data_IF_733041153879
#
_entry.id   IF_733041153879
#
_cell.length_a   1.000
_cell.length_b   1.000
_cell.length_c   1.000
_cell.angle_alpha   90.00
_cell.angle_beta   90.00
_cell.angle_gamma   90.00
#
_symmetry.space_group_name_H-M   'P 1'
#
loop_
_entity.id
_entity.type
_entity.pdbx_description
1 polymer ?
#
# COMPACT_ATOMS: atom_id res chain seq x y z
N UNK A 1 -11.07 15.05 -7.26
CA UNK A 1 -9.80 14.43 -7.12
C UNK A 1 -8.64 15.62 -8.11
N UNK A 2 -7.53 16.01 -7.24
CA UNK A 2 -6.33 16.84 -7.65
C UNK A 2 -5.32 15.57 -8.37
N UNK A 3 -4.76 15.57 -9.41
CA UNK A 3 -3.84 14.84 -9.94
C UNK A 3 -2.17 15.48 -9.82
N UNK A 4 -1.54 15.09 -9.31
CA UNK A 4 -0.11 15.18 -9.13
C UNK A 4 0.89 14.03 -10.13
N UNK A 5 0.85 14.27 -11.01
CA UNK A 5 1.36 13.41 -12.39
C UNK A 5 3.18 12.90 -12.36
N UNK A 6 4.06 12.94 -12.45
CA UNK A 6 5.29 12.89 -12.32
C UNK A 6 6.08 11.52 -13.05
N UNK A 7 7.14 11.74 -13.92
CA UNK A 7 7.85 11.31 -14.87
C UNK A 7 9.20 11.07 -14.25
N UNK A 8 9.70 9.57 -14.25
CA UNK A 8 11.12 9.74 -14.08
C UNK A 8 11.21 8.68 -15.07
N UNK A 9 12.36 8.89 -15.83
CA UNK A 9 13.01 8.44 -17.35
C UNK A 9 11.95 8.06 -17.88
N UNK A 10 10.99 9.13 -18.02
CA UNK A 10 9.61 8.83 -19.34
C UNK A 10 8.68 10.56 -18.78
N UNK A 11 8.65 10.99 -20.39
CA UNK A 11 7.83 12.42 -19.96
C UNK A 11 6.73 12.65 -20.16
N UNK A 12 5.71 12.89 -18.99
CA UNK A 12 4.36 12.69 -18.91
C UNK A 12 3.44 13.49 -20.01
N UNK A 13 3.74 12.40 -21.71
CA UNK A 13 2.97 13.20 -22.90
C UNK A 13 1.27 13.37 -21.80
N UNK A 14 0.45 14.52 -23.16
CA UNK A 14 -0.81 14.67 -22.53
C UNK A 14 -1.58 13.19 -22.59
N UNK A 15 -1.64 12.24 -23.75
CA UNK A 15 -2.15 10.79 -23.49
C UNK A 15 -2.03 10.30 -22.61
N UNK A 16 -0.83 9.95 -22.09
CA UNK A 16 -0.40 9.48 -20.79
C UNK A 16 -1.26 9.99 -19.82
N UNK A 17 -1.27 11.43 -19.42
CA UNK A 17 -1.77 12.25 -18.92
C UNK A 17 -3.32 11.74 -18.54
N UNK A 18 -3.94 12.15 -19.67
CA UNK A 18 -5.52 11.59 -20.09
C UNK A 18 -5.59 10.13 -19.38
N UNK A 19 -4.88 9.21 -19.79
CA UNK A 19 -5.25 7.83 -19.74
C UNK A 19 -5.26 7.87 -17.90
N UNK A 20 -4.40 8.37 -17.04
CA UNK A 20 -4.65 8.51 -15.81
C UNK A 20 -5.60 8.97 -15.05
N UNK A 21 -5.43 10.47 -15.91
CA UNK A 21 -6.60 11.02 -15.31
C UNK A 21 -8.27 10.24 -15.45
N UNK A 22 -8.20 9.43 -16.64
CA UNK A 22 -10.01 8.84 -16.94
C UNK A 22 -9.82 7.73 -16.38
N UNK A 23 -9.17 6.92 -16.02
CA UNK A 23 -8.73 5.56 -15.16
C UNK A 23 -9.31 5.68 -13.97
N UNK A 24 -7.81 6.36 -13.07
CA UNK A 24 -8.08 6.76 -11.59
C UNK A 24 -9.45 7.66 -11.56
N UNK A 25 -9.41 8.65 -12.01
CA UNK A 25 -10.99 9.26 -12.14
C UNK A 25 -12.23 8.63 -11.52
N UNK A 26 -11.90 7.52 -12.31
CA UNK A 26 -12.94 6.31 -11.84
C UNK A 26 -13.64 6.36 -10.35
N UNK A 27 -12.41 6.00 -9.50
CA UNK A 27 -12.57 5.92 -8.62
C UNK A 27 -13.20 7.42 -7.48
N UNK A 28 -13.15 8.34 -7.81
CA UNK A 28 -13.61 9.52 -7.34
C UNK A 28 -14.33 9.66 -6.47
N UNK A 29 -15.55 8.60 -7.06
CA UNK A 29 -16.76 8.20 -5.88
C UNK A 29 -16.47 7.35 -4.55
N UNK A 30 -15.38 7.01 -4.60
CA UNK A 30 -14.62 6.65 -2.85
C UNK A 30 -14.00 7.95 -2.12
N UNK A 31 -13.54 9.04 -2.84
CA UNK A 31 -12.67 10.38 -2.69
C UNK A 31 -13.80 11.52 -1.90
N UNK A 32 -13.16 12.29 -1.24
CA UNK A 32 -13.50 13.69 -1.64
C UNK A 32 -12.70 14.50 -2.26
N UNK A 33 -13.70 15.13 -2.87
CA UNK A 33 -13.91 16.07 -4.16
C UNK A 33 -11.65 16.85 -4.10
N UNK A 34 -11.24 17.10 -3.31
CA UNK A 34 -10.37 18.07 -2.99
C UNK A 34 -8.95 16.87 -2.64
N UNK A 35 -9.26 15.55 -2.86
CA UNK A 35 -8.01 14.01 -2.45
C UNK A 35 -6.89 14.54 -3.37
N UNK A 36 -5.76 14.50 -3.14
CA UNK A 36 -4.58 14.77 -4.20
C UNK A 36 -4.16 13.28 -4.49
N UNK A 37 -4.17 12.78 -5.48
CA UNK A 37 -3.38 11.70 -6.54
C UNK A 37 -2.01 11.80 -6.89
N UNK A 38 -0.90 11.44 -6.12
CA UNK A 38 0.14 11.51 -5.97
C UNK A 38 0.38 9.96 -7.34
N UNK A 39 0.59 10.21 -8.68
CA UNK A 39 1.49 9.10 -9.56
C UNK A 39 2.12 9.25 -9.85
N UNK A 40 3.52 8.63 -9.94
CA UNK A 40 4.90 8.39 -10.60
C UNK A 40 5.02 7.49 -12.12
N UNK A 41 5.00 7.83 -12.94
CA UNK A 41 5.50 6.97 -13.87
C UNK A 41 6.91 6.49 -14.05
N UNK A 42 7.17 5.26 -14.69
CA UNK A 42 8.56 5.46 -14.80
C UNK A 42 8.84 4.23 -15.73
N UNK A 43 10.06 4.45 -16.53
CA UNK A 43 10.42 3.59 -17.40
C UNK A 43 11.90 3.13 -17.06
N UNK A 44 12.30 1.44 -16.72
CA UNK A 44 13.66 1.27 -16.52
C UNK A 44 13.22 -0.02 -17.67
N UNK A 45 14.25 -0.03 -18.83
CA UNK A 45 14.51 -0.79 -19.57
C UNK A 45 13.16 -0.76 -20.50
N UNK A 46 12.94 -2.30 -20.30
CA UNK A 46 10.98 -2.93 -20.84
C UNK A 46 10.46 -2.84 -19.96
N UNK A 47 10.47 -2.23 -18.72
CA UNK A 47 9.42 -2.75 -17.41
C UNK A 47 8.90 -1.09 -17.16
N UNK A 48 7.52 -0.50 -17.94
CA UNK A 48 7.21 0.48 -17.90
C UNK A 48 5.99 0.39 -16.27
N UNK A 49 6.32 1.48 -15.34
CA UNK A 49 5.85 1.13 -13.85
C UNK A 49 4.96 2.38 -13.53
N UNK A 50 3.79 2.09 -13.06
CA UNK A 50 2.87 3.34 -12.65
C UNK A 50 2.77 3.28 -10.88
N UNK A 51 3.01 4.17 -9.98
CA UNK A 51 3.19 3.86 -8.53
C UNK A 51 2.00 4.68 -8.52
N UNK A 52 0.60 4.53 -7.39
CA UNK A 52 0.05 5.80 -7.28
C UNK A 52 -0.16 5.56 -5.67
N UNK A 53 -0.23 6.61 -5.30
CA UNK A 53 -0.58 7.08 -3.55
C UNK A 53 -1.68 7.81 -3.21
N UNK A 54 -2.63 7.65 -2.58
CA UNK A 54 -4.03 8.24 -2.17
C UNK A 54 -3.95 8.32 -0.88
N UNK A 55 -4.07 9.19 -0.20
CA UNK A 55 -4.45 9.35 1.25
C UNK A 55 -5.94 9.23 1.35
N UNK A 56 -6.34 8.76 2.86
CA UNK A 56 -7.98 7.93 3.03
C UNK A 56 -8.05 8.26 4.25
N UNK A 57 -8.84 8.92 4.88
CA UNK A 57 -8.72 9.53 6.41
C UNK A 57 -7.87 8.64 7.52
N UNK A 58 -6.83 9.58 7.29
CA UNK A 58 -5.43 8.57 8.32
C UNK A 58 -4.82 7.52 8.10
N UNK A 59 -5.25 7.36 6.62
CA UNK A 59 -4.41 6.26 6.15
C UNK A 59 -3.96 6.28 4.56
N UNK A 60 -3.11 5.61 4.04
CA UNK A 60 -2.72 5.54 2.47
C UNK A 60 -2.41 4.35 1.73
N UNK A 61 -3.54 4.50 0.61
CA UNK A 61 -3.55 3.66 -0.19
C UNK A 61 -2.41 3.50 -1.02
N UNK A 62 -1.94 3.08 -1.17
CA UNK A 62 -0.72 2.56 -2.22
C UNK A 62 -0.45 1.49 -3.11
N UNK A 63 -0.51 1.81 -4.41
CA UNK A 63 -0.38 0.70 -5.12
C UNK A 63 0.92 0.79 -6.24
N UNK A 64 1.40 -0.46 -6.90
CA UNK A 64 2.57 -0.08 -7.92
C UNK A 64 2.16 -1.71 -8.51
N UNK A 65 2.22 -1.32 -10.36
CA UNK A 65 2.32 -2.37 -11.20
C UNK A 65 3.49 -2.04 -12.50
N UNK A 66 3.66 -2.81 -12.50
CA UNK A 66 4.89 -3.12 -13.95
C UNK A 66 4.10 -3.71 -14.58
N UNK A 67 4.50 -3.68 -16.01
CA UNK A 67 4.53 -4.67 -16.94
C UNK A 67 5.16 -3.72 -18.08
N UNK A 68 5.08 -4.59 -19.47
CA UNK A 68 5.73 -3.73 -21.22
C UNK A 68 4.86 -2.73 -21.54
N UNK A 69 3.69 -2.39 -20.84
CA UNK A 69 3.15 -1.23 -22.01
C UNK A 69 2.40 -0.39 -20.33
N UNK A 70 2.53 0.96 -20.54
CA UNK A 70 2.39 1.79 -19.41
C UNK A 70 0.76 2.23 -19.25
N UNK A 71 0.15 2.02 -20.49
CA UNK A 71 -1.46 1.26 -20.02
C UNK A 71 -2.05 0.88 -19.78
N UNK A 72 -1.56 -0.66 -19.76
CA UNK A 72 -1.82 -2.02 -19.05
C UNK A 72 -1.59 -1.45 -17.89
N UNK A 73 -0.34 -1.20 -17.47
CA UNK A 73 0.19 -0.45 -15.96
C UNK A 73 -0.85 0.22 -15.57
N UNK A 74 -1.57 0.97 -15.71
CA UNK A 74 -2.74 2.28 -15.57
C UNK A 74 -3.80 0.96 -15.65
N UNK A 75 -4.14 0.54 -16.03
CA UNK A 75 -5.43 -0.24 -16.18
C UNK A 75 -5.37 -1.27 -14.60
N UNK A 76 -4.01 -2.12 -15.01
CA UNK A 76 -3.78 -2.87 -13.60
C UNK A 76 -3.59 -2.31 -12.30
N UNK A 77 -2.95 -0.67 -11.98
CA UNK A 77 -3.02 -0.14 -10.61
C UNK A 77 -4.10 -0.04 -10.82
N UNK A 78 -5.86 0.40 -11.43
CA UNK A 78 -7.10 1.21 -11.12
C UNK A 78 -7.86 0.10 -10.56
N UNK A 79 -7.39 -1.48 -11.19
CA UNK A 79 -8.45 -2.29 -10.75
C UNK A 79 -7.94 -3.09 -8.99
N UNK A 80 -6.55 -2.93 -9.06
CA UNK A 80 -6.03 -3.57 -7.76
C UNK A 80 -6.87 -1.67 -6.55
N UNK A 81 -6.68 -0.78 -6.84
CA UNK A 81 -6.85 0.21 -5.81
C UNK A 81 -8.45 0.10 -5.54
N UNK A 82 -9.06 -0.22 -6.63
CA UNK A 82 -10.50 -0.37 -6.60
C UNK A 82 -11.23 -1.42 -5.88
N UNK A 83 -10.46 -2.56 -5.63
CA UNK A 83 -10.50 -3.91 -5.01
C UNK A 83 -9.67 -3.57 -3.29
N UNK A 84 -8.92 -2.74 -3.14
CA UNK A 84 -8.38 -2.13 -1.94
C UNK A 84 -9.60 -1.35 -1.40
N UNK A 85 -10.28 -0.90 -1.97
CA UNK A 85 -11.00 0.29 -1.27
C UNK A 85 -12.06 -0.03 -1.26
N UNK A 86 -13.12 -0.99 -1.94
CA UNK A 86 -13.76 -1.81 -1.49
C UNK A 86 -13.89 -2.08 -0.21
N UNK A 87 -12.56 -3.19 0.11
CA UNK A 87 -12.13 -4.25 1.14
C UNK A 87 -12.25 -2.97 2.31
N UNK A 88 -11.68 -1.36 1.93
CA UNK A 88 -11.83 -0.65 3.00
C UNK A 88 -12.90 -0.16 3.55
N UNK A 89 -13.74 -0.04 2.90
CA UNK A 89 -15.00 0.26 2.78
C UNK A 89 -15.92 -0.61 3.70
N UNK A 90 -16.01 -1.78 3.50
CA UNK A 90 -17.07 -3.04 4.03
C UNK A 90 -16.12 -2.66 5.47
N UNK A 91 -14.81 -2.72 5.54
CA UNK A 91 -14.55 -3.04 7.41
C UNK A 91 -14.52 -1.54 8.23
N UNK A 92 -14.92 -0.34 7.52
CA UNK A 92 -15.53 0.83 8.01
C UNK A 92 -16.89 0.47 8.55
N UNK A 93 -17.61 0.01 7.67
CA UNK A 93 -19.25 -0.50 7.74
C UNK A 93 -19.23 -1.42 9.05
N UNK A 94 -18.69 -2.40 8.84
CA UNK A 94 -18.62 -3.54 10.09
C UNK A 94 -18.32 -2.93 11.29
N UNK A 95 -17.16 -2.12 11.57
CA UNK A 95 -16.96 -1.61 12.51
C UNK A 95 -17.88 -0.55 13.28
N UNK A 96 -18.49 -0.10 12.71
CA UNK A 96 -19.49 0.90 12.78
C UNK A 96 -20.38 0.33 13.50
N UNK A 97 -21.49 -0.88 12.68
CA UNK A 97 -21.99 -1.76 12.74
C UNK A 97 -21.68 -2.55 14.63
N UNK A 98 -21.08 -3.06 14.82
CA UNK A 98 -20.62 -3.47 15.42
C UNK A 98 -20.64 -2.35 16.88
N UNK A 99 -20.23 -1.33 16.67
CA UNK A 99 -20.92 -0.27 17.21
C UNK A 99 -22.71 0.33 18.07
N UNK A 100 -23.00 -0.33 17.47
CA UNK A 100 -25.00 -0.01 17.85
C UNK A 100 -24.98 1.22 17.38
N UNK A 101 -24.95 1.70 16.16
CA UNK A 101 -25.85 2.88 15.43
C UNK A 101 -25.36 3.08 14.12
N UNK A 102 -26.58 2.64 13.32
CA UNK A 102 -27.09 3.10 11.96
C UNK A 102 -27.45 2.61 11.05
N UNK A 103 -28.74 2.60 10.82
CA UNK A 103 -29.42 2.45 9.63
C UNK A 103 -28.72 2.05 8.38
N UNK A 104 -29.45 0.74 8.09
CA UNK A 104 -30.10 -0.15 6.75
C UNK A 104 -29.97 0.68 5.69
N UNK A 105 -29.15 1.41 4.78
CA UNK A 105 -29.49 2.04 2.97
C UNK A 105 -28.78 1.89 2.43
N UNK A 106 -28.78 0.86 1.43
CA UNK A 106 -28.10 0.09 0.14
C UNK A 106 -26.69 -0.54 0.76
N UNK A 107 -26.79 -1.65 0.49
CA UNK A 107 -26.07 -2.83 0.14
C UNK A 107 -26.38 -3.30 -0.82
N UNK A 108 -26.19 -3.19 -1.93
CA UNK A 108 -26.03 -4.10 -3.15
C UNK A 108 -24.85 -5.06 -3.08
N UNK A 109 -25.53 -6.19 -3.33
CA UNK A 109 -25.34 -7.53 -2.57
C UNK A 109 -24.44 -8.01 -4.25
N UNK A 110 -23.08 -7.56 -3.63
CA UNK A 110 -21.98 -7.89 -5.01
C UNK A 110 -21.18 -9.40 -4.11
N UNK A 111 -21.27 -10.32 -4.43
CA UNK A 111 -20.87 -11.73 -3.20
C UNK A 111 -19.34 -11.97 -4.22
N UNK A 112 -18.47 -11.52 -3.76
CA UNK A 112 -16.83 -11.67 -3.72
C UNK A 112 -16.68 -11.98 -2.21
N UNK A 113 -15.96 -13.44 -2.02
CA UNK A 113 -15.55 -13.68 -0.80
C UNK A 113 -14.70 -13.02 -0.30
N UNK A 114 -15.51 -12.63 1.18
CA UNK A 114 -14.89 -12.17 1.66
C UNK A 114 -13.61 -12.44 2.77
N UNK A 115 -12.24 -12.61 2.22
CA UNK A 115 -11.35 -12.59 3.31
C UNK A 115 -11.21 -11.41 4.53
N UNK A 116 -11.79 -12.10 5.81
CA UNK A 116 -12.07 -11.62 6.62
C UNK A 116 -10.53 -11.56 7.28
N UNK A 117 -10.12 -9.78 7.30
CA UNK A 117 -9.07 -9.96 8.67
C UNK A 117 -8.93 -10.20 9.82
N UNK A 118 -8.56 -11.65 9.57
CA UNK A 118 -8.69 -12.08 11.23
C UNK A 118 -6.67 -11.77 11.67
N UNK A 119 -7.03 -11.49 13.39
CA UNK A 119 -5.49 -11.53 13.74
C UNK A 119 -5.69 -12.70 14.67
N UNK A 120 -5.67 -14.18 13.92
CA UNK A 120 -5.22 -15.59 14.38
C UNK A 120 -4.49 -15.91 15.62
N UNK A 121 -3.24 -15.06 15.39
CA UNK A 121 -2.44 -15.65 16.71
C UNK A 121 -1.55 -13.82 16.99
N UNK A 122 -1.77 -14.13 18.43
CA UNK A 122 -0.72 -13.14 19.09
C UNK A 122 0.62 -13.74 19.43
N UNK A 123 1.90 -13.20 19.19
CA UNK A 123 3.09 -13.65 19.94
C UNK A 123 3.55 -12.51 20.90
N UNK A 124 3.85 -12.96 21.98
CA UNK A 124 4.73 -11.52 23.18
C UNK A 124 6.02 -12.55 22.45
N UNK A 125 7.23 -11.64 23.12
CA UNK A 125 8.42 -11.81 22.87
C UNK A 125 9.53 -10.69 23.44
N UNK A 126 10.27 -11.18 23.98
CA UNK A 126 11.14 -10.13 24.66
C UNK A 126 11.96 -9.64 23.72
N UNK A 127 12.00 -7.96 23.45
CA UNK A 127 13.01 -7.33 22.18
C UNK A 127 14.44 -7.35 23.00
N UNK A 128 15.51 -7.54 22.69
CA UNK A 128 16.98 -7.71 22.91
C UNK A 128 17.63 -6.49 22.13
N UNK A 129 18.37 -5.37 22.51
CA UNK A 129 19.14 -4.45 22.06
C UNK A 129 20.53 -5.19 21.26
N UNK A 130 20.17 -5.11 20.02
CA UNK A 130 21.02 -5.55 18.87
C UNK A 130 21.23 -4.57 17.77
N UNK A 131 22.62 -4.73 16.66
CA UNK A 131 22.67 -4.33 15.32
C UNK A 131 22.39 -4.02 14.63
N UNK A 132 21.87 -3.73 13.44
CA UNK A 132 20.87 -4.06 12.36
C UNK A 132 21.02 -6.00 11.95
N UNK A 133 22.69 -5.78 11.35
CA UNK A 133 23.44 -7.26 11.29
C UNK A 133 22.83 -8.56 11.62
N UNK A 134 23.03 -7.78 12.74
CA UNK A 134 22.64 -9.35 13.83
C UNK A 134 21.25 -9.67 13.81
N UNK A 135 20.40 -8.37 13.53
CA UNK A 135 19.16 -8.65 13.37
C UNK A 135 18.59 -9.15 12.06
N UNK A 136 19.48 -8.85 11.21
CA UNK A 136 19.30 -9.53 9.68
C UNK A 136 19.41 -11.34 10.18
N UNK A 137 20.54 -11.42 10.46
CA UNK A 137 21.26 -13.01 11.15
C UNK A 137 20.04 -13.81 11.91
N UNK A 138 19.57 -12.93 12.75
CA UNK A 138 18.32 -13.52 13.68
C UNK A 138 16.68 -13.73 12.67
N UNK A 139 16.93 -13.50 12.02
CA UNK A 139 16.10 -12.78 11.15
C UNK A 139 15.69 -14.41 10.10
N UNK A 140 16.59 -14.62 9.60
CA UNK A 140 17.07 -15.80 8.76
C UNK A 140 17.14 -16.86 9.83
N UNK A 141 17.82 -17.16 10.91
CA UNK A 141 18.00 -17.96 11.68
C UNK A 141 16.48 -18.76 12.06
N UNK A 142 15.30 -17.41 12.10
CA UNK A 142 14.11 -18.02 12.88
C UNK A 142 13.13 -18.54 11.22
N UNK A 143 14.08 -18.07 10.14
CA UNK A 143 13.10 -18.21 8.92
C UNK A 143 12.15 -17.51 8.88
N UNK A 144 12.48 -16.43 9.04
CA UNK A 144 11.29 -15.11 9.30
C UNK A 144 11.52 -13.79 7.69
N UNK A 145 10.33 -13.43 7.71
CA UNK A 145 10.70 -12.22 5.94
C UNK A 145 10.73 -11.33 7.08
N UNK A 146 10.59 -10.57 8.12
CA UNK A 146 10.83 -9.54 8.95
C UNK A 146 11.13 -9.80 10.89
N UNK A 147 11.78 -8.97 11.16
CA UNK A 147 12.33 -9.58 12.63
C UNK A 147 12.72 -8.18 13.11
N UNK A 148 12.16 -7.63 14.54
CA UNK A 148 11.48 -6.31 15.15
C UNK A 148 12.52 -6.31 16.00
N UNK A 149 13.19 -5.11 16.52
CA UNK A 149 14.22 -5.77 17.47
C UNK A 149 14.40 -3.88 17.95
N UNK A 150 14.79 -3.68 19.17
CA UNK A 150 15.76 -2.21 19.55
C UNK A 150 16.87 -2.05 18.94
N UNK A 151 17.10 -1.13 18.49
CA UNK A 151 18.52 -1.05 17.84
C UNK A 151 19.24 -0.27 18.70
N UNK A 152 20.94 -1.08 19.06
CA UNK A 152 21.57 -0.71 20.17
C UNK A 152 22.24 0.76 19.86
N UNK A 153 22.30 1.18 18.47
CA UNK A 153 22.74 2.83 18.31
C UNK A 153 21.79 3.76 18.88
N UNK A 154 20.71 3.89 18.43
CA UNK A 154 19.02 4.62 18.68
C UNK A 154 18.64 4.42 20.14
N UNK A 155 18.60 3.27 20.98
CA UNK A 155 17.93 2.80 21.52
C UNK A 155 16.04 2.62 20.71
N UNK A 156 16.09 2.27 20.14
CA UNK A 156 14.51 2.75 19.50
C UNK A 156 14.13 1.47 18.59
N UNK A 157 12.82 1.17 18.71
CA UNK A 157 12.46 0.00 18.13
C UNK A 157 12.33 -0.08 16.78
N UNK A 158 13.40 -0.83 15.73
CA UNK A 158 13.59 -0.84 14.59
C UNK A 158 12.96 -2.27 14.04
N UNK A 159 12.62 -2.08 12.52
CA UNK A 159 12.73 -3.66 11.80
C UNK A 159 13.17 -3.54 10.33
N UNK A 160 13.99 -4.41 10.23
CA UNK A 160 14.96 -5.57 9.33
C UNK A 160 13.58 -6.87 8.31
N UNK A 161 13.38 -6.24 7.61
CA UNK A 161 12.97 -7.23 6.45
C UNK A 161 13.38 -7.49 4.96
N UNK A 162 13.17 -8.75 5.02
CA UNK A 162 13.74 -9.32 3.15
C UNK A 162 13.21 -8.86 2.23
N UNK A 163 13.99 -8.16 1.25
CA UNK A 163 13.78 -7.55 0.18
C UNK A 163 14.31 -8.74 -0.97
N UNK A 164 13.60 -8.85 -2.55
CA UNK A 164 13.80 -9.47 -3.42
C UNK A 164 15.43 -9.56 -3.69
N UNK A 165 16.07 -10.63 -4.15
CA UNK A 165 17.31 -10.67 -4.29
C UNK A 165 18.58 -10.61 -3.10
N UNK A 166 17.82 -11.79 -2.33
CA UNK A 166 18.74 -11.82 -1.18
C UNK A 166 19.46 -10.42 -0.36
N UNK A 167 18.76 -8.89 -0.46
CA UNK A 167 18.98 -8.10 0.09
C UNK A 167 18.22 -7.54 1.15
N UNK A 168 17.96 -6.90 1.86
CA UNK A 168 17.02 -6.60 3.35
C UNK A 168 17.42 -5.14 3.47
N UNK A 169 15.85 -4.58 3.99
CA UNK A 169 15.51 -3.18 4.07
C UNK A 169 15.64 -3.01 6.21
N UNK A 170 16.08 -1.77 6.40
CA UNK A 170 15.49 -1.71 7.63
C UNK A 170 14.59 -0.22 7.60
N UNK A 171 13.47 -0.63 9.11
CA UNK A 171 12.67 0.30 8.68
C UNK A 171 12.89 0.85 10.19
N UNK A 172 13.48 2.46 10.41
CA UNK A 172 13.32 2.89 11.60
C UNK A 172 12.14 4.56 11.50
N UNK A 173 11.85 4.46 12.85
CA UNK A 173 10.83 5.86 13.21
C UNK A 173 11.72 6.74 13.28
N UNK A 174 11.10 7.93 12.64
CA UNK A 174 11.01 9.17 12.75
C UNK A 174 10.95 9.53 14.20
N UNK A 175 11.94 10.12 15.05
CA UNK A 175 11.64 10.33 15.85
C UNK A 175 11.15 11.82 16.11
#
# INVERSE_FOLDING_TARGET
>A
MKFIIVGRNIEVTPGLRSAVEEKIGKLEKYFNPDTEVHVTLSVEKDRQKIEVTIPVKGNIIRSEQVSNDMYVSIDLVEEIIERQLKRYKTKIVDKQQAAGSFSKMYVENDYMDEEEIKIVRTKKFDIKPMYPEDACIQMELLGHNFFVFINAETDQVNVVYKRKGETYGLIEPEG
#
